data_IF_710862283779
#
_entry.id   IF_710862283779
#
_cell.length_a   1.000
_cell.length_b   1.000
_cell.length_c   1.000
_cell.angle_alpha   90.00
_cell.angle_beta   90.00
_cell.angle_gamma   90.00
#
_symmetry.space_group_name_H-M   'P 1'
#
loop_
_entity.id
_entity.type
_entity.pdbx_description
1 polymer ?
#
# COMPACT_ATOMS: atom_id res chain seq x y z
N UNK A 1 19.48 -8.21 0.86
CA UNK A 1 19.96 -8.81 1.23
C UNK A 1 20.75 -8.88 2.47
N UNK A 2 20.69 -8.21 3.46
CA UNK A 2 21.95 -8.29 4.65
C UNK A 2 21.59 -9.85 5.65
N UNK A 3 22.76 -10.21 6.15
CA UNK A 3 22.96 -10.83 7.32
C UNK A 3 23.66 -10.31 8.66
N UNK A 4 23.56 -9.78 8.87
CA UNK A 4 24.36 -9.25 9.98
C UNK A 4 24.47 -10.24 11.75
N UNK A 5 25.57 -10.54 11.76
CA UNK A 5 25.69 -11.34 13.46
C UNK A 5 25.65 -10.21 14.31
N UNK A 6 24.35 -10.62 15.27
CA UNK A 6 24.15 -9.58 16.75
C UNK A 6 24.99 -10.83 18.39
N UNK A 7 25.35 -9.87 19.10
CA UNK A 7 26.05 -10.97 20.29
C UNK A 7 25.04 -11.46 21.06
N UNK A 8 25.46 -12.08 20.93
CA UNK A 8 24.10 -13.60 21.67
C UNK A 8 23.48 -14.62 20.48
N UNK A 9 24.38 -14.91 19.66
CA UNK A 9 23.62 -15.91 18.78
C UNK A 9 22.51 -15.62 18.21
N UNK A 10 22.24 -14.23 17.76
CA UNK A 10 21.56 -13.95 17.38
C UNK A 10 21.49 -13.48 15.87
N UNK A 11 20.61 -13.69 14.58
CA UNK A 11 21.26 -13.38 13.09
C UNK A 11 20.31 -12.59 13.17
N UNK A 12 20.36 -11.19 12.84
CA UNK A 12 19.41 -10.13 12.21
C UNK A 12 19.59 -10.20 10.66
N UNK A 13 18.34 -10.78 9.85
CA UNK A 13 18.56 -10.82 8.22
C UNK A 13 17.01 -9.68 8.13
N UNK A 14 18.01 -8.62 7.10
CA UNK A 14 17.26 -7.85 6.99
C UNK A 14 17.16 -7.61 4.93
N UNK A 15 15.79 -7.29 4.55
CA UNK A 15 15.37 -7.37 3.46
C UNK A 15 14.85 -6.13 3.05
N UNK A 16 15.60 -4.87 2.59
CA UNK A 16 15.52 -3.99 1.61
C UNK A 16 16.35 -3.26 0.70
N UNK A 17 15.17 -2.80 0.00
CA UNK A 17 13.68 -2.83 0.05
C UNK A 17 13.21 -3.92 -0.66
N UNK A 18 12.12 -4.52 0.15
CA UNK A 18 10.60 -5.47 -0.58
C UNK A 18 10.77 -5.12 -2.16
N UNK A 19 10.61 -5.91 -2.88
CA UNK A 19 10.36 -5.42 -4.69
C UNK A 19 9.39 -6.17 -5.17
N UNK A 20 8.83 -5.06 -5.97
CA UNK A 20 7.62 -5.55 -6.85
C UNK A 20 6.15 -4.82 -5.96
N UNK A 21 6.94 -3.72 -5.54
CA UNK A 21 5.47 -2.92 -4.25
C UNK A 21 6.28 -1.42 -4.91
N UNK A 22 5.03 -0.80 -4.80
CA UNK A 22 5.38 0.70 -4.99
C UNK A 22 5.84 0.93 -3.43
N UNK A 23 6.79 1.71 -3.45
CA UNK A 23 7.34 2.80 -2.19
C UNK A 23 8.46 1.33 -2.06
N UNK A 24 9.34 2.10 -0.42
CA UNK A 24 10.13 1.21 -0.11
C UNK A 24 9.99 0.70 1.36
N UNK A 25 9.75 -0.37 1.26
CA UNK A 25 9.22 -1.27 2.76
C UNK A 25 10.63 -2.14 2.97
N UNK A 26 11.08 -2.09 3.90
CA UNK A 26 12.43 -3.07 4.52
C UNK A 26 11.48 -3.78 5.57
N UNK A 27 11.97 -5.27 5.88
CA UNK A 27 11.72 -5.86 6.96
C UNK A 27 13.00 -6.41 7.53
N UNK A 28 13.14 -6.31 8.69
CA UNK A 28 13.93 -6.99 9.22
C UNK A 28 13.97 -7.97 10.98
N UNK A 29 14.36 -9.24 10.46
CA UNK A 29 13.62 -10.05 11.79
C UNK A 29 15.32 -10.42 12.46
N UNK A 30 15.01 -11.00 13.42
CA UNK A 30 16.13 -11.41 14.67
C UNK A 30 15.71 -12.86 14.35
N UNK A 31 16.60 -13.31 14.34
CA UNK A 31 16.68 -15.00 14.75
C UNK A 31 17.46 -15.54 15.45
N UNK A 32 16.90 -16.27 16.04
CA UNK A 32 17.86 -16.92 17.41
C UNK A 32 17.70 -18.27 17.46
N UNK A 33 18.37 -19.26 16.90
CA UNK A 33 18.35 -20.83 16.42
C UNK A 33 17.80 -20.38 15.00
N UNK A 34 16.59 -21.82 15.35
CA UNK A 34 16.00 -21.66 14.46
C UNK A 34 14.58 -20.91 14.56
N UNK A 35 14.45 -19.83 15.85
CA UNK A 35 12.92 -19.03 15.96
C UNK A 35 13.55 -17.55 15.62
N UNK A 36 12.38 -17.21 15.17
CA UNK A 36 12.27 -15.67 15.01
C UNK A 36 11.62 -14.88 16.05
N UNK A 37 12.66 -13.95 16.85
CA UNK A 37 12.66 -13.19 17.86
C UNK A 37 12.13 -12.11 18.07
N UNK A 38 12.14 -11.73 16.69
CA UNK A 38 11.71 -10.37 16.39
C UNK A 38 11.39 -10.36 14.99
N UNK A 39 10.46 -9.43 14.56
CA UNK A 39 10.02 -9.03 13.21
C UNK A 39 9.68 -7.23 12.92
N UNK A 40 10.61 -6.83 12.69
CA UNK A 40 10.00 -5.65 12.11
C UNK A 40 10.16 -4.81 10.72
N UNK A 41 8.68 -3.88 10.35
CA UNK A 41 8.87 -3.46 8.92
C UNK A 41 8.92 -2.02 9.10
N UNK A 42 9.40 -1.73 8.51
CA UNK A 42 9.77 0.13 8.57
C UNK A 42 9.41 0.36 6.67
N UNK A 43 8.71 1.46 6.62
CA UNK A 43 8.59 2.43 5.51
C UNK A 43 9.62 3.20 5.48
N UNK A 44 10.70 3.57 3.87
CA UNK A 44 11.60 4.73 4.05
C UNK A 44 11.33 5.65 3.69
N UNK A 45 9.92 5.68 3.30
CA UNK A 45 9.42 7.22 2.44
C UNK A 45 8.77 8.02 3.34
N UNK A 46 9.00 7.86 4.86
CA UNK A 46 7.90 8.88 5.70
C UNK A 46 8.03 9.80 5.44
N UNK A 47 6.97 10.62 5.26
CA UNK A 47 6.47 12.00 5.17
C UNK A 47 5.67 13.46 6.07
N UNK A 48 5.51 12.47 7.06
CA UNK A 48 4.80 12.89 7.91
C UNK A 48 3.28 12.87 8.14
N UNK A 49 2.36 12.30 7.26
CA UNK A 49 0.98 12.85 7.16
C UNK A 49 -0.04 12.63 8.20
N UNK A 50 0.42 11.85 9.00
CA UNK A 50 0.10 11.62 10.45
C UNK A 50 -0.14 13.08 11.66
N UNK A 51 1.28 13.58 11.53
CA UNK A 51 1.78 15.19 11.74
C UNK A 51 0.89 16.30 11.09
N UNK A 52 0.93 16.49 9.89
CA UNK A 52 0.12 17.31 9.38
C UNK A 52 -1.40 17.15 9.25
N UNK A 53 -2.13 16.21 9.36
CA UNK A 53 -3.40 16.12 9.36
C UNK A 53 -4.10 16.60 10.52
N UNK A 54 -3.39 16.26 11.56
CA UNK A 54 -3.44 16.73 13.15
C UNK A 54 -4.53 18.40 12.97
N UNK A 55 -5.41 18.76 13.65
CA UNK A 55 -5.82 19.49 14.16
C UNK A 55 -6.86 20.31 12.25
N UNK A 56 -6.85 19.29 11.22
CA UNK A 56 -7.78 19.69 10.14
C UNK A 56 -8.88 19.04 10.16
N UNK A 57 -9.79 19.97 9.18
CA UNK A 57 -11.50 19.12 8.82
C UNK A 57 -10.99 18.14 8.41
N UNK A 58 -11.75 16.98 8.60
CA UNK A 58 -11.75 15.75 8.42
C UNK A 58 -12.71 15.74 7.02
N UNK A 59 -12.90 16.78 6.19
CA UNK A 59 -12.96 16.88 4.85
C UNK A 59 -11.84 16.69 3.86
N UNK A 60 -10.64 17.76 4.54
CA UNK A 60 -9.86 18.03 4.21
C UNK A 60 -9.24 16.43 3.67
N UNK A 61 -8.72 15.71 4.98
CA UNK A 61 -8.19 14.91 5.11
C UNK A 61 -8.42 14.09 3.80
N UNK A 62 -9.21 13.79 3.35
CA UNK A 62 -9.56 12.86 2.29
C UNK A 62 -8.99 13.40 1.08
N UNK A 63 -8.59 14.53 0.95
CA UNK A 63 -7.34 15.52 -0.55
C UNK A 63 -6.34 15.20 -0.19
N UNK A 64 -5.64 15.36 1.31
CA UNK A 64 -4.76 15.04 1.91
C UNK A 64 -3.72 13.61 1.66
N UNK A 65 -5.09 12.76 1.52
CA UNK A 65 -4.37 11.22 2.18
C UNK A 65 -4.20 10.95 0.83
N UNK A 66 -4.70 11.32 -0.95
CA UNK A 66 -4.21 10.81 -1.91
C UNK A 66 -2.57 11.36 -2.15
N UNK A 67 -2.68 12.54 -1.51
CA UNK A 67 -0.76 12.61 -1.81
C UNK A 67 -0.20 11.31 -1.25
N UNK A 68 -0.06 10.75 -0.63
CA UNK A 68 0.32 9.19 0.46
C UNK A 68 1.18 8.28 -0.64
N UNK A 69 -0.02 8.33 -2.21
CA UNK A 69 0.58 7.64 -2.94
C UNK A 69 0.36 8.06 -4.21
N UNK A 70 1.00 8.41 -5.47
CA UNK A 70 0.59 9.39 -6.76
C UNK A 70 -0.13 7.99 -7.86
N UNK A 71 0.45 6.32 -7.48
CA UNK A 71 0.04 5.08 -8.38
C UNK A 71 -1.41 4.66 -7.75
N UNK A 72 -1.34 5.03 -6.17
CA UNK A 72 -2.99 4.45 -5.87
C UNK A 72 -3.94 5.83 -4.68
N UNK A 73 -3.52 7.30 -5.56
CA UNK A 73 -4.35 8.13 -5.09
C UNK A 73 -6.43 7.79 -4.58
N UNK A 74 -6.72 7.33 -5.54
CA UNK A 74 -8.36 6.80 -5.11
C UNK A 74 -8.74 5.61 -3.86
N UNK A 75 -7.83 4.46 -3.73
CA UNK A 75 -7.76 4.06 -2.29
C UNK A 75 -7.36 4.73 -1.29
N UNK A 76 -5.93 5.62 -1.08
CA UNK A 76 -5.88 6.71 0.22
C UNK A 76 -7.36 7.44 0.12
N UNK A 77 -7.66 8.54 -1.08
CA UNK A 77 -9.29 9.27 -0.84
C UNK A 77 -10.16 8.38 -0.49
N UNK A 78 -10.43 7.11 -0.73
CA UNK A 78 -11.82 6.75 -0.69
C UNK A 78 -11.96 5.62 0.85
N UNK A 79 -10.86 5.33 1.08
CA UNK A 79 -10.28 4.51 2.86
C UNK A 79 -10.62 5.99 3.76
N UNK A 80 -10.23 7.74 3.05
CA UNK A 80 -10.52 8.23 4.11
C UNK A 80 -11.92 8.44 4.46
N UNK A 81 -12.47 8.78 2.84
CA UNK A 81 -13.67 9.39 2.87
C UNK A 81 -15.04 8.50 3.42
N UNK A 82 -14.55 7.20 4.09
CA UNK A 82 -15.36 6.05 4.63
C UNK A 82 -14.89 6.51 5.98
N UNK A 83 -13.78 6.49 6.62
CA UNK A 83 -13.06 7.17 8.21
C UNK A 83 -14.35 8.40 8.13
N UNK A 84 -14.23 9.27 7.21
CA UNK A 84 -15.27 10.49 7.57
C UNK A 84 -16.73 10.39 7.53
N UNK A 85 -17.21 9.03 7.08
CA UNK A 85 -18.71 9.01 6.80
C UNK A 85 -18.92 8.59 8.33
N UNK A 86 -18.00 7.58 8.61
CA UNK A 86 -18.09 6.91 10.23
C UNK A 86 -17.83 8.15 11.40
N UNK A 87 -17.22 9.02 11.09
CA UNK A 87 -17.06 10.06 12.06
C UNK A 87 -18.32 11.45 11.74
N UNK A 88 -18.99 11.24 10.61
CA UNK A 88 -19.86 11.89 10.61
C UNK A 88 -21.50 11.17 10.87
N UNK A 89 -21.23 10.05 11.18
CA UNK A 89 -22.28 8.95 11.14
C UNK A 89 -23.45 8.96 10.01
N UNK A 90 -22.64 8.84 9.19
CA UNK A 90 -23.09 8.50 7.79
C UNK A 90 -23.27 6.96 7.56
N UNK A 91 -22.75 6.00 8.48
CA UNK A 91 -22.32 5.05 8.00
C UNK A 91 -21.62 3.99 9.27
N UNK A 92 -22.37 2.89 9.60
CA UNK A 92 -22.08 1.98 10.77
C UNK A 92 -20.69 0.76 10.59
N UNK A 93 -20.92 0.73 8.90
CA UNK A 93 -20.16 -0.26 8.37
C UNK A 93 -20.05 0.00 6.48
N UNK A 94 -19.03 0.16 6.59
CA UNK A 94 -18.84 0.53 5.74
C UNK A 94 -18.68 -0.55 4.71
N UNK A 95 -18.53 -2.14 4.84
CA UNK A 95 -18.23 -3.06 4.36
C UNK A 95 -19.27 -3.90 3.68
N UNK A 96 -21.07 -3.21 4.10
CA UNK A 96 -21.95 -3.54 3.99
C UNK A 96 -22.95 -2.76 3.14
N UNK A 97 -23.50 -3.03 1.62
CA UNK A 97 -24.51 -2.22 0.68
C UNK A 97 -25.70 -1.84 1.43
N UNK A 98 -25.47 -0.64 1.35
CA UNK A 98 -26.43 -0.44 2.56
C UNK A 98 -27.96 -0.14 1.89
N UNK A 99 -29.29 -0.56 2.55
CA UNK A 99 -30.75 -0.61 2.90
C UNK A 99 -31.08 0.80 1.75
N UNK A 100 -31.62 1.42 0.71
CA UNK A 100 -32.40 2.26 0.06
C UNK A 100 -33.11 3.14 1.11
N UNK A 101 -33.19 2.88 2.23
CA UNK A 101 -34.19 3.96 2.91
C UNK A 101 -33.71 4.55 3.57
N UNK A 102 -32.39 5.17 2.99
CA UNK A 102 -31.85 6.55 3.27
C UNK A 102 -31.90 7.34 4.44
N UNK A 103 -31.99 6.63 5.72
CA UNK A 103 -32.22 7.39 6.81
C UNK A 103 -30.95 7.78 7.57
N UNK A 104 -30.18 7.45 7.44
CA UNK A 104 -28.82 7.21 7.64
C UNK A 104 -27.63 7.10 7.11
N UNK A 105 -27.45 6.76 6.00
CA UNK A 105 -26.70 6.02 5.24
C UNK A 105 -26.08 7.32 4.09
N UNK A 106 -25.07 6.67 3.26
CA UNK A 106 -24.54 7.06 1.72
C UNK A 106 -25.77 6.68 0.86
N UNK A 107 -25.96 7.83 0.32
CA UNK A 107 -27.13 6.93 -0.90
C UNK A 107 -26.73 6.20 -1.92
N UNK A 108 -27.40 5.34 -2.60
CA UNK A 108 -27.27 4.32 -3.08
C UNK A 108 -26.18 4.66 -4.53
N UNK A 109 -26.84 5.60 -5.18
CA UNK A 109 -26.13 6.00 -6.29
C UNK A 109 -24.68 6.75 -6.17
N UNK A 110 -24.74 7.52 -4.66
CA UNK A 110 -23.15 7.76 -4.07
C UNK A 110 -22.46 6.23 -4.09
N UNK A 111 -22.69 5.27 -3.64
CA UNK A 111 -21.83 4.21 -3.55
C UNK A 111 -21.85 3.21 -4.69
N UNK A 112 -22.03 3.95 -5.64
CA UNK A 112 -21.89 3.04 -6.87
C UNK A 112 -21.30 3.83 -7.48
N UNK A 113 -21.00 5.21 -7.93
CA UNK A 113 -20.18 6.04 -8.02
C UNK A 113 -18.44 5.45 -7.66
N UNK A 114 -18.80 5.73 -6.49
CA UNK A 114 -17.85 5.36 -5.44
C UNK A 114 -16.86 4.13 -5.73
N UNK A 115 -17.68 2.77 -5.85
CA UNK A 115 -17.43 1.75 -6.38
C UNK A 115 -17.02 1.71 -8.23
N UNK A 116 -17.44 2.56 -8.83
CA UNK A 116 -16.92 2.70 -10.10
C UNK A 116 -15.60 3.08 -10.39
N UNK A 117 -15.35 4.15 -9.67
CA UNK A 117 -14.16 4.77 -9.17
C UNK A 117 -12.90 3.95 -8.97
N UNK A 118 -13.21 3.36 -7.94
CA UNK A 118 -12.59 2.58 -7.24
C UNK A 118 -12.06 0.99 -7.97
N UNK A 119 -13.04 0.85 -8.89
CA UNK A 119 -13.08 -0.42 -10.03
C UNK A 119 -12.03 -0.04 -11.32
N UNK A 120 -12.04 1.32 -11.52
CA UNK A 120 -11.27 1.83 -12.67
C UNK A 120 -10.02 1.82 -12.12
N UNK A 121 -9.57 2.31 -10.88
CA UNK A 121 -8.24 2.56 -10.42
C UNK A 121 -7.89 0.88 -10.10
N UNK A 122 -8.12 -0.28 -9.57
CA UNK A 122 -8.14 -1.45 -9.66
C UNK A 122 -7.67 -2.04 -10.77
N UNK A 123 -8.68 -1.77 -11.80
CA UNK A 123 -7.89 -2.43 -13.50
C UNK A 123 -6.57 -1.64 -13.76
N UNK A 124 -6.68 -0.44 -13.25
CA UNK A 124 -4.92 0.42 -13.70
C UNK A 124 -4.11 -0.36 -13.24
N UNK A 125 -4.18 -0.60 -11.89
CA UNK A 125 -3.22 -1.00 -11.41
C UNK A 125 -2.36 -1.99 -11.28
N UNK A 126 -3.85 -2.63 -11.73
CA UNK A 126 -3.31 -4.54 -12.02
C UNK A 126 -2.45 -4.66 -12.84
N UNK A 127 -2.67 -3.69 -14.10
CA UNK A 127 -1.88 -3.60 -15.19
C UNK A 127 -0.81 -3.01 -15.23
N UNK A 128 -0.86 -1.75 -14.38
CA UNK A 128 0.86 -1.34 -14.12
C UNK A 128 1.47 -1.83 -13.37
N UNK A 129 0.98 -2.72 -12.18
CA UNK A 129 1.87 -4.05 -11.97
C UNK A 129 2.28 -4.54 -12.10
N UNK A 130 1.50 -5.34 -13.41
CA UNK A 130 1.58 -6.28 -13.72
C UNK A 130 3.01 -5.99 -14.78
N UNK A 131 2.93 -5.23 -15.71
CA UNK A 131 3.89 -4.23 -17.12
C UNK A 131 5.04 -3.55 -16.13
N UNK A 132 4.97 -2.73 -15.01
CA UNK A 132 6.01 -1.61 -14.76
C UNK A 132 6.40 -2.45 -13.32
N UNK A 133 6.27 -3.68 -12.48
CA UNK A 133 6.52 -4.01 -11.22
C UNK A 133 6.59 -5.90 -10.82
N UNK A 134 5.97 -6.02 -12.46
CA UNK A 134 5.64 -7.63 -11.83
C UNK A 134 7.13 -8.27 -13.17
N UNK A 135 6.58 -7.72 -14.41
CA UNK A 135 6.96 -8.66 -15.56
C UNK A 135 8.34 -8.03 -15.96
N UNK A 136 9.17 -6.82 -15.48
CA UNK A 136 10.47 -6.55 -15.75
C UNK A 136 11.41 -7.73 -15.20
N UNK A 137 11.13 -7.85 -13.97
CA UNK A 137 11.84 -9.12 -13.10
C UNK A 137 11.82 -10.45 -14.36
N UNK A 138 10.96 -11.00 -15.23
CA UNK A 138 11.21 -12.31 -15.86
C UNK A 138 10.96 -11.78 -17.66
N UNK A 139 11.27 -10.43 -18.22
CA UNK A 139 11.81 -10.25 -19.24
C UNK A 139 12.30 -10.15 -19.74
N UNK A 140 12.85 -10.68 -20.54
CA UNK A 140 14.15 -10.42 -21.53
C UNK A 140 14.34 -9.06 -22.31
N UNK A 141 15.12 -7.92 -21.25
CA UNK A 141 15.40 -6.59 -21.96
C UNK A 141 16.24 -6.24 -23.41
N UNK A 142 16.50 -5.34 -23.63
CA UNK A 142 16.90 -5.18 -24.85
C UNK A 142 18.79 -5.47 -24.76
N UNK A 143 19.51 -5.99 -25.65
CA UNK A 143 20.69 -6.32 -25.80
C UNK A 143 21.65 -5.26 -25.42
N UNK A 144 21.27 -4.24 -25.28
CA UNK A 144 22.45 -3.17 -24.81
C UNK A 144 22.37 -3.06 -23.08
N UNK A 145 23.57 -3.26 -22.53
CA UNK A 145 23.83 -3.01 -21.30
C UNK A 145 23.41 -1.53 -20.64
N UNK A 146 22.93 -1.40 -19.23
CA UNK A 146 23.16 -2.63 -18.42
C UNK A 146 22.19 -3.46 -18.00
N UNK A 147 21.07 -3.88 -19.24
CA UNK A 147 19.91 -4.76 -18.86
C UNK A 147 20.18 -5.73 -18.42
N UNK A 148 20.14 -6.40 -17.54
CA UNK A 148 20.00 -7.96 -17.17
C UNK A 148 18.95 -7.83 -16.52
N UNK A 149 17.92 -8.94 -17.13
CA UNK A 149 16.75 -9.96 -16.22
C UNK A 149 17.41 -10.07 -14.99
N UNK A 150 16.54 -9.80 -13.76
CA UNK A 150 16.94 -10.20 -12.61
C UNK A 150 17.16 -11.30 -12.15
N UNK A 151 16.30 -12.18 -12.91
CA UNK A 151 16.30 -13.80 -12.82
C UNK A 151 16.96 -14.93 -14.23
N UNK A 152 17.46 -13.79 -14.61
CA UNK A 152 18.51 -14.21 -15.94
C UNK A 152 19.23 -15.60 -15.85
N UNK A 153 19.52 -15.75 -14.25
CA UNK A 153 20.38 -16.92 -14.28
C UNK A 153 19.67 -18.08 -13.33
N UNK A 154 18.78 -17.75 -13.33
CA UNK A 154 17.95 -19.26 -12.62
C UNK A 154 17.43 -20.52 -12.98
N UNK A 155 18.49 -20.85 -13.87
CA UNK A 155 18.40 -22.08 -14.69
C UNK A 155 19.35 -22.59 -13.96
#
# INVERSE_FOLDING_TARGET
MAILGAPNGTTIVEVDPISRIEGHLGVKVDVTGSTISEANMHGNMWRGFENFLLGRDVNDAITFTQRICGVCPVPHGMTSTYAADAVLGYSDNHITFRDDTGANGVPAKAVLIRNLVLSSEFLMSSLTHFYHLAAPSYVQGPAIPPWTPWFATAN
#
